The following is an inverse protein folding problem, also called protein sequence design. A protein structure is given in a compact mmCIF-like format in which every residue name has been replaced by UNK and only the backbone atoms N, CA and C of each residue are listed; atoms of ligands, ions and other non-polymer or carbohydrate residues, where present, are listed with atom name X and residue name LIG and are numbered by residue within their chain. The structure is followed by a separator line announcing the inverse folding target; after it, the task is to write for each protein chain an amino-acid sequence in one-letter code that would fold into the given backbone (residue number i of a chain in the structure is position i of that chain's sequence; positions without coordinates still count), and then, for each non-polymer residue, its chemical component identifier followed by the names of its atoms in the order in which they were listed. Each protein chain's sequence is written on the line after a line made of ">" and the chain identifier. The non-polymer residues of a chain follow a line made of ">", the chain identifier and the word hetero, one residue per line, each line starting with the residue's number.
data_IF_473898336441
#
_entry.id   IF_473898336441
#
_cell.length_a   1.000
_cell.length_b   1.000
_cell.length_c   1.000
_cell.angle_alpha   90.00
_cell.angle_beta   90.00
_cell.angle_gamma   90.00
#
_symmetry.space_group_name_H-M   'P 1'
#
loop_
_entity.id
_entity.type
_entity.pdbx_description
1 polymer ?
#
# COMPACT_ATOMS: atom_id res chain seq x y z
N UNK A 1 9.66 43.24 -84.89
CA UNK A 1 9.61 44.67 -84.36
C UNK A 1 10.41 44.73 -83.05
N UNK A 2 11.19 46.12 -82.91
CA UNK A 2 12.22 45.75 -82.02
C UNK A 2 11.89 46.87 -80.93
N UNK A 3 12.42 45.95 -79.79
CA UNK A 3 12.76 47.09 -78.69
C UNK A 3 13.00 45.79 -77.52
N UNK A 4 13.92 46.74 -76.79
CA UNK A 4 15.18 47.40 -76.52
C UNK A 4 14.51 47.32 -74.50
N UNK A 5 16.18 46.67 -74.37
CA UNK A 5 16.87 47.06 -72.74
C UNK A 5 16.14 47.84 -71.95
N UNK A 6 16.03 46.76 -70.50
CA UNK A 6 16.39 48.00 -69.58
C UNK A 6 17.72 46.89 -68.40
N UNK A 7 19.06 47.28 -68.15
CA UNK A 7 19.66 46.94 -67.09
C UNK A 7 19.10 47.38 -65.44
N UNK A 8 19.02 47.43 -64.22
CA UNK A 8 19.50 47.71 -63.39
C UNK A 8 19.44 46.48 -62.38
N UNK A 9 21.18 46.67 -62.02
CA UNK A 9 21.12 46.22 -60.82
C UNK A 9 21.00 46.81 -59.48
N UNK A 10 20.52 46.65 -58.14
CA UNK A 10 20.52 47.84 -57.49
C UNK A 10 20.55 46.74 -55.90
N UNK A 11 21.40 46.65 -55.66
CA UNK A 11 21.65 46.05 -54.37
C UNK A 11 21.55 46.98 -52.53
N UNK A 12 20.79 46.10 -52.13
CA UNK A 12 20.32 46.88 -50.65
C UNK A 12 20.24 46.25 -49.72
N UNK A 13 20.86 46.69 -48.52
CA UNK A 13 20.87 45.48 -47.16
C UNK A 13 19.93 45.43 -46.47
N UNK A 14 20.00 44.34 -45.45
CA UNK A 14 20.33 44.66 -44.28
C UNK A 14 19.12 44.34 -43.13
N UNK A 15 18.68 43.94 -42.54
CA UNK A 15 18.66 43.49 -40.87
C UNK A 15 17.55 43.16 -40.51
N UNK A 16 17.58 41.71 -39.86
CA UNK A 16 16.94 40.99 -38.79
C UNK A 16 15.58 41.68 -38.11
N UNK A 17 14.46 41.11 -38.22
CA UNK A 17 13.16 41.51 -36.79
C UNK A 17 12.85 39.95 -36.81
N UNK A 18 13.56 38.90 -36.03
CA UNK A 18 12.91 37.60 -35.46
C UNK A 18 12.26 38.16 -34.03
N UNK A 19 10.46 38.47 -34.11
CA UNK A 19 10.25 38.72 -33.24
C UNK A 19 10.23 37.31 -32.53
N UNK A 20 11.08 36.93 -31.36
CA UNK A 20 10.92 35.81 -30.07
C UNK A 20 9.66 36.17 -29.05
N UNK A 21 8.58 35.72 -29.69
CA UNK A 21 7.41 36.49 -28.17
C UNK A 21 8.12 34.87 -27.38
N UNK A 22 8.50 35.64 -26.66
CA UNK A 22 8.68 34.69 -24.51
C UNK A 22 7.37 35.09 -24.68
N UNK A 23 6.33 33.96 -24.93
CA UNK A 23 5.16 33.99 -23.74
C UNK A 23 6.13 33.31 -22.76
N UNK A 24 5.79 33.99 -21.68
CA UNK A 24 5.43 33.31 -19.94
C UNK A 24 4.45 32.77 -20.03
N UNK A 25 4.97 31.17 -19.85
CA UNK A 25 4.53 29.75 -19.42
C UNK A 25 4.10 30.70 -18.05
N UNK A 26 2.58 31.13 -17.40
CA UNK A 26 2.64 30.99 -16.53
C UNK A 26 2.28 29.92 -15.47
N UNK A 27 3.50 29.36 -15.05
CA UNK A 27 3.67 27.92 -14.24
C UNK A 27 2.71 28.07 -12.82
N UNK A 28 1.60 27.23 -13.25
CA UNK A 28 0.77 27.40 -12.29
C UNK A 28 1.41 26.03 -11.30
N UNK A 29 1.10 26.84 -10.34
CA UNK A 29 1.85 26.32 -8.85
C UNK A 29 1.11 24.72 -8.82
N UNK A 30 2.30 24.00 -8.46
CA UNK A 30 1.82 22.62 -8.59
C UNK A 30 0.88 22.52 -7.20
N UNK A 31 -0.71 22.07 -7.44
CA UNK A 31 -1.37 21.87 -6.22
C UNK A 31 0.00 21.10 -5.08
N UNK A 32 -1.13 21.86 -4.09
CA UNK A 32 -0.33 21.50 -2.51
C UNK A 32 -0.43 19.98 -2.61
N UNK A 33 1.18 19.61 -2.10
CA UNK A 33 1.25 18.37 -1.82
C UNK A 33 0.30 17.60 -0.76
N UNK A 34 -1.09 17.07 -1.13
CA UNK A 34 -1.87 16.64 0.23
C UNK A 34 -0.74 16.14 1.11
N UNK A 35 -0.96 16.40 2.19
CA UNK A 35 -0.05 15.34 3.21
C UNK A 35 -0.25 14.33 3.03
N UNK A 36 1.34 13.52 3.13
CA UNK A 36 0.77 11.87 3.01
C UNK A 36 0.38 11.46 4.23
N UNK A 37 -0.83 11.32 3.68
CA UNK A 37 -1.61 9.99 4.90
C UNK A 37 -1.30 8.73 5.16
N UNK A 38 -0.08 8.58 5.60
CA UNK A 38 0.52 7.31 5.56
C UNK A 38 -0.64 6.28 6.63
N UNK A 39 -1.27 6.72 7.21
CA UNK A 39 -2.37 5.99 8.15
C UNK A 39 -3.02 4.81 6.74
N UNK A 40 -2.94 4.52 5.84
CA UNK A 40 -3.32 3.91 5.03
C UNK A 40 -2.70 3.22 3.90
N UNK A 41 -2.97 2.51 3.15
CA UNK A 41 -3.10 2.02 1.93
C UNK A 41 -4.07 1.24 1.11
N UNK A 42 -4.14 1.83 0.16
CA UNK A 42 -4.91 1.11 -1.03
C UNK A 42 -4.66 0.19 -1.85
N UNK A 43 -5.40 -1.09 -2.01
CA UNK A 43 -4.58 -2.41 -2.69
C UNK A 43 -4.92 -2.30 -4.01
N UNK A 44 -4.14 -1.83 -5.09
CA UNK A 44 -4.44 -2.02 -6.14
C UNK A 44 -4.35 -2.90 -7.24
N UNK A 45 -4.54 -3.55 -8.02
CA UNK A 45 -5.07 -4.54 -9.24
C UNK A 45 -3.10 -4.47 -9.64
N UNK A 46 -2.97 -5.73 -9.78
CA UNK A 46 -1.51 -5.66 -10.06
C UNK A 46 -0.45 -6.13 -9.24
N UNK A 47 -1.00 -5.35 -7.93
CA UNK A 47 0.13 -5.71 -6.71
C UNK A 47 0.24 -7.03 -6.19
N UNK A 48 0.83 -7.11 -5.17
CA UNK A 48 1.18 -8.74 -4.32
C UNK A 48 0.87 -7.97 -2.89
N UNK A 49 -0.19 -9.16 -1.69
CA UNK A 49 -0.25 -9.03 -0.66
C UNK A 49 0.71 -9.95 0.02
N UNK A 50 1.80 -10.03 1.03
CA UNK A 50 2.33 -10.62 1.94
C UNK A 50 1.42 -10.81 3.11
N UNK A 51 1.65 -11.67 3.84
CA UNK A 51 0.77 -11.95 5.43
C UNK A 51 1.74 -12.99 5.67
N UNK A 52 2.23 -12.33 7.21
CA UNK A 52 3.56 -13.22 7.75
C UNK A 52 2.72 -13.37 9.45
N UNK A 53 2.29 -14.90 9.46
CA UNK A 53 2.17 -15.54 10.98
C UNK A 53 3.65 -15.76 11.60
N UNK A 54 3.96 -15.63 12.59
CA UNK A 54 4.28 -16.59 13.41
C UNK A 54 4.20 -17.48 14.07
N UNK A 55 4.62 -18.43 14.40
CA UNK A 55 4.32 -20.19 14.72
C UNK A 55 4.91 -20.13 15.65
N UNK A 56 4.17 -20.09 16.72
CA UNK A 56 4.42 -19.86 18.45
C UNK A 56 4.14 -21.62 18.56
N UNK A 57 4.75 -22.18 20.02
CA UNK A 57 4.54 -23.80 20.49
C UNK A 57 3.26 -23.05 21.35
N UNK A 58 2.79 -22.24 21.69
CA UNK A 58 1.41 -22.04 22.36
C UNK A 58 0.36 -21.88 21.74
N UNK A 59 0.49 -21.92 20.05
CA UNK A 59 -0.35 -21.37 19.49
C UNK A 59 -0.80 -19.95 19.22
N UNK A 60 -0.49 -19.29 19.71
CA UNK A 60 -0.70 -17.69 19.66
C UNK A 60 0.19 -16.80 18.62
N UNK A 61 -0.31 -15.64 18.20
CA UNK A 61 0.31 -15.04 17.41
C UNK A 61 1.29 -13.94 17.95
N UNK A 62 1.18 -13.94 19.21
CA UNK A 62 2.09 -12.58 19.55
C UNK A 62 3.59 -13.33 20.17
N UNK A 63 4.65 -12.65 19.77
CA UNK A 63 5.80 -13.06 20.55
C UNK A 63 6.09 -12.36 21.53
N UNK A 64 5.90 -13.18 22.99
CA UNK A 64 6.29 -12.74 24.01
C UNK A 64 8.30 -12.55 24.08
N UNK A 65 8.25 -11.70 24.52
CA UNK A 65 9.98 -11.08 24.51
C UNK A 65 10.32 -11.04 25.91
N UNK A 66 11.05 -11.66 26.54
CA UNK A 66 11.84 -11.40 28.10
C UNK A 66 13.26 -10.95 27.93
N UNK A 67 14.09 -9.97 28.39
CA UNK A 67 15.19 -10.01 28.53
C UNK A 67 15.93 -11.02 29.20
N UNK A 68 17.18 -11.28 28.63
CA UNK A 68 18.09 -12.44 28.92
C UNK A 68 19.19 -12.05 29.25
N UNK A 69 19.29 -10.53 28.79
CA UNK A 69 21.07 -10.12 29.58
C UNK A 69 20.98 -8.50 29.52
N UNK A 70 21.21 -8.04 30.28
CA UNK A 70 21.70 -6.26 29.69
C UNK A 70 23.30 -6.56 29.80
N UNK A 71 24.01 -6.08 28.94
CA UNK A 71 25.27 -6.13 29.36
C UNK A 71 25.64 -4.57 29.08
N UNK A 72 25.66 -3.54 29.82
CA UNK A 72 26.07 -2.15 29.47
C UNK A 72 24.04 -1.63 28.96
N UNK A 73 24.70 -1.17 27.67
CA UNK A 73 23.70 -0.41 27.27
C UNK A 73 22.96 -1.74 25.74
N UNK A 74 23.37 -2.66 25.70
CA UNK A 74 23.13 -3.52 25.13
C UNK A 74 21.98 -4.25 25.87
N UNK A 75 20.40 -4.64 25.77
CA UNK A 75 19.39 -5.63 25.49
C UNK A 75 19.61 -7.00 24.84
N UNK A 76 19.50 -7.74 25.32
CA UNK A 76 19.45 -9.67 24.58
C UNK A 76 18.31 -10.04 25.00
N UNK A 77 17.02 -9.78 23.89
CA UNK A 77 15.96 -10.26 24.29
C UNK A 77 15.75 -11.73 23.11
N UNK A 78 15.28 -12.54 24.67
CA UNK A 78 14.65 -13.78 24.04
C UNK A 78 13.26 -14.18 23.72
N UNK A 79 13.07 -14.20 22.56
CA UNK A 79 11.95 -14.67 22.05
C UNK A 79 11.67 -16.03 22.29
N UNK A 80 10.27 -16.06 23.39
CA UNK A 80 9.86 -17.22 23.91
C UNK A 80 8.59 -18.08 22.80
N UNK A 81 9.05 -19.42 22.54
CA UNK A 81 8.23 -20.21 21.95
C UNK A 81 8.21 -19.82 20.34
N UNK A 82 8.99 -18.98 20.24
CA UNK A 82 9.04 -18.91 18.38
C UNK A 82 9.79 -19.64 17.58
N UNK A 83 9.14 -20.77 17.15
CA UNK A 83 9.62 -22.26 16.62
C UNK A 83 9.56 -21.39 15.09
N UNK A 84 8.75 -20.86 14.43
CA UNK A 84 8.72 -20.62 13.19
C UNK A 84 8.15 -19.20 12.40
N UNK A 85 7.71 -19.45 11.43
CA UNK A 85 7.15 -18.19 10.35
C UNK A 85 6.30 -18.86 9.37
N UNK A 86 5.17 -18.49 9.16
CA UNK A 86 4.51 -19.15 7.37
C UNK A 86 4.35 -17.80 7.02
N UNK A 87 4.40 -17.51 5.73
CA UNK A 87 4.34 -16.68 4.69
C UNK A 87 3.47 -16.88 3.83
N UNK A 88 2.48 -15.95 3.63
CA UNK A 88 1.55 -16.51 2.44
C UNK A 88 1.45 -15.35 1.66
N UNK A 89 1.12 -15.70 0.50
CA UNK A 89 1.50 -14.64 -0.90
C UNK A 89 0.01 -14.43 -1.22
N UNK A 90 -0.94 -13.42 -2.33
CA UNK A 90 -1.88 -13.33 -2.83
C UNK A 90 -1.57 -12.41 -3.37
N UNK A 91 -2.07 -12.38 -5.28
CA UNK A 91 -1.92 -11.16 -5.83
C UNK A 91 -3.49 -10.74 -5.18
N UNK A 92 -3.09 -9.18 -5.83
CA UNK A 92 -4.31 -8.10 -6.05
C UNK A 92 -4.84 -8.02 -7.69
N UNK A 93 -6.16 -8.85 -7.94
CA UNK A 93 -6.25 -9.14 -9.08
C UNK A 93 -7.79 -8.44 -9.48
N UNK A 94 -7.56 -7.53 -10.82
CA UNK A 94 -8.78 -7.24 -11.23
C UNK A 94 -9.83 -7.94 -11.62
N UNK A 95 -10.83 -7.73 -11.31
CA UNK A 95 -12.19 -8.70 -12.02
C UNK A 95 -13.10 -7.59 -12.51
N UNK A 96 -14.20 -8.45 -13.29
CA UNK A 96 -15.09 -7.80 -13.80
C UNK A 96 -15.95 -6.84 -13.05
N UNK A 97 -16.18 -5.31 -13.78
CA UNK A 97 -17.41 -4.70 -13.20
C UNK A 97 -16.84 -3.75 -11.77
N UNK A 98 -15.19 -3.48 -12.33
CA UNK A 98 -13.81 -2.98 -11.37
C UNK A 98 -13.71 -3.26 -10.22
N UNK A 99 -13.91 -4.81 -9.66
CA UNK A 99 -13.79 -5.83 -8.18
C UNK A 99 -12.25 -5.64 -8.60
N UNK A 100 -12.25 -5.86 -7.10
CA UNK A 100 -10.92 -6.29 -6.82
C UNK A 100 -10.76 -7.48 -6.00
N UNK A 101 -9.99 -8.43 -5.95
CA UNK A 101 -9.93 -9.62 -5.40
C UNK A 101 -8.52 -10.42 -4.88
N UNK A 102 -8.24 -10.31 -3.57
CA UNK A 102 -7.26 -11.51 -3.28
C UNK A 102 -7.01 -12.94 -3.32
N UNK A 103 -6.23 -13.28 -4.30
CA UNK A 103 -6.14 -14.66 -4.90
C UNK A 103 -4.83 -15.57 -3.98
N UNK A 104 -4.81 -16.30 -3.62
CA UNK A 104 -3.84 -16.69 -2.91
C UNK A 104 -2.79 -17.36 -4.33
N UNK A 105 -1.42 -17.58 -3.59
CA UNK A 105 -0.65 -17.93 -4.79
C UNK A 105 0.20 -19.15 -4.59
N UNK A 106 0.72 -18.73 -3.19
CA UNK A 106 1.57 -19.99 -2.18
C UNK A 106 1.82 -19.35 -1.33
N UNK A 107 2.20 -20.54 -0.09
CA UNK A 107 2.63 -20.24 1.23
C UNK A 107 3.78 -20.60 1.47
N UNK A 108 5.46 -20.23 2.60
CA UNK A 108 6.55 -20.61 2.38
C UNK A 108 6.02 -20.97 4.53
N UNK A 109 6.61 -22.06 4.75
CA UNK A 109 6.54 -22.46 6.10
C UNK A 109 8.19 -22.84 6.38
N UNK A 110 8.60 -21.96 7.65
CA UNK A 110 9.59 -21.78 8.24
C UNK A 110 9.56 -22.28 9.12
N UNK A 111 9.58 -23.34 9.90
CA UNK A 111 9.98 -24.29 11.63
C UNK A 111 11.03 -24.72 10.99
N UNK A 112 11.90 -24.38 12.09
CA UNK A 112 12.86 -24.92 12.80
C UNK A 112 14.51 -25.07 12.06
N UNK A 113 14.42 -23.59 11.18
CA UNK A 113 15.39 -23.40 10.29
C UNK A 113 15.01 -24.22 8.94
N UNK A 114 13.74 -25.14 8.43
CA UNK A 114 13.50 -26.16 7.39
C UNK A 114 12.16 -25.02 6.80
N UNK A 115 12.41 -24.84 4.82
CA UNK A 115 11.65 -24.03 4.96
C UNK A 115 10.79 -24.94 3.93
N UNK A 116 9.68 -25.13 3.97
CA UNK A 116 8.74 -25.81 3.36
C UNK A 116 7.87 -24.92 2.42
N UNK A 117 7.63 -25.13 1.06
CA UNK A 117 6.43 -25.01 -0.21
C UNK A 117 5.20 -25.08 0.34
N UNK A 118 3.96 -24.36 0.21
CA UNK A 118 2.70 -24.70 0.09
C UNK A 118 2.02 -24.58 -0.64
N UNK A 119 1.03 -25.31 -1.29
CA UNK A 119 -0.11 -25.24 -2.38
C UNK A 119 -1.31 -24.80 -2.02
N UNK A 120 -1.58 -24.88 -0.76
CA UNK A 120 -3.23 -24.60 -0.24
C UNK A 120 -2.77 -23.36 0.48
N UNK A 121 -3.85 -22.66 0.60
CA UNK A 121 -4.10 -21.57 1.37
C UNK A 121 -4.02 -22.11 2.93
N UNK A 122 -3.09 -21.40 3.95
CA UNK A 122 -3.44 -21.56 5.31
C UNK A 122 -4.64 -21.01 5.73
N UNK A 123 -4.80 -21.31 6.92
CA UNK A 123 -5.54 -20.53 8.09
C UNK A 123 -5.53 -19.37 8.66
N UNK A 124 -5.91 -18.22 7.77
CA UNK A 124 -5.44 -16.80 8.53
C UNK A 124 -6.34 -17.08 9.94
N UNK A 125 -5.62 -15.78 10.74
CA UNK A 125 -6.03 -15.52 11.95
C UNK A 125 -7.22 -14.23 11.75
N UNK A 126 -7.40 -14.02 10.53
CA UNK A 126 -8.74 -12.90 10.06
C UNK A 126 -8.95 -13.09 9.17
N UNK A 127 -9.98 -13.05 8.68
CA UNK A 127 -10.40 -13.03 7.27
C UNK A 127 -9.84 -11.78 6.47
N UNK A 128 -10.07 -12.12 5.03
CA UNK A 128 -9.65 -11.30 4.04
C UNK A 128 -11.68 -11.32 3.16
N UNK A 129 -11.44 -9.61 2.26
CA UNK A 129 -12.34 -9.46 1.88
C UNK A 129 -12.59 -10.76 0.56
N UNK A 130 -13.84 -11.16 0.75
CA UNK A 130 -13.90 -12.31 -1.10
C UNK A 130 -14.00 -11.16 -2.30
N UNK A 131 -14.87 -10.04 -1.93
CA UNK A 131 -15.10 -9.20 -3.14
C UNK A 131 -15.32 -8.30 -3.07
N UNK A 132 -14.55 -7.04 -3.15
CA UNK A 132 -14.77 -5.48 -3.34
C UNK A 132 -14.36 -4.57 -4.55
N UNK A 133 -15.10 -3.28 -4.67
CA UNK A 133 -13.99 -2.46 -5.68
C UNK A 133 -13.51 -1.98 -4.72
N UNK A 134 -13.09 -1.44 -3.80
CA UNK A 134 -12.05 -1.11 -3.02
C UNK A 134 -11.59 -1.85 -2.03
N UNK A 135 -10.19 -2.12 -1.62
CA UNK A 135 -9.48 -2.65 -0.68
C UNK A 135 -8.45 -1.90 0.14
N UNK A 136 -8.09 -1.68 1.31
CA UNK A 136 -7.47 -0.83 2.32
C UNK A 136 -6.92 -1.15 3.34
N UNK A 137 -5.84 -1.21 2.95
CA UNK A 137 -5.31 -1.74 4.54
C UNK A 137 -4.31 -0.34 5.01
N UNK A 138 -5.26 -0.61 6.53
CA UNK A 138 -5.27 0.62 7.14
C UNK A 138 -4.24 0.72 8.16
N UNK A 139 -3.51 1.21 8.72
CA UNK A 139 -2.23 1.61 10.08
C UNK A 139 -2.64 2.64 10.89
N UNK A 140 -3.03 2.07 11.76
CA UNK A 140 -3.47 2.90 13.33
C UNK A 140 -2.31 3.06 13.75
N UNK A 141 -1.65 4.22 14.31
CA UNK A 141 -0.52 4.77 14.88
C UNK A 141 -0.85 5.40 16.21
N UNK A 142 -0.90 4.47 17.04
CA UNK A 142 -1.87 4.89 18.63
C UNK A 142 -0.09 4.37 19.46
N UNK A 143 -0.52 5.36 20.28
CA UNK A 143 0.75 4.98 21.68
C UNK A 143 0.00 4.62 22.93
N UNK A 144 -1.03 3.80 22.65
CA UNK A 144 -1.78 3.47 23.50
C UNK A 144 -2.28 1.93 23.07
N UNK A 145 -2.33 1.34 24.22
CA UNK A 145 -2.28 -0.92 24.33
C UNK A 145 -3.82 -0.94 23.57
N UNK A 146 -4.61 -0.32 22.83
CA UNK A 146 -4.58 -1.19 21.67
C UNK A 146 -4.20 -2.59 20.88
N UNK A 147 -4.10 -3.55 21.03
CA UNK A 147 -2.94 -4.69 20.25
C UNK A 147 -3.19 -5.04 18.98
N UNK A 148 -4.21 -4.06 18.26
CA UNK A 148 -4.00 -4.23 16.83
C UNK A 148 -3.45 -3.02 16.55
N UNK A 149 -2.38 -2.67 15.42
CA UNK A 149 -2.05 -2.11 14.53
C UNK A 149 -2.60 -1.90 13.65
N UNK A 150 -3.18 -2.69 12.77
CA UNK A 150 -3.13 -2.48 11.39
C UNK A 150 -4.63 -3.50 11.06
N UNK A 151 -5.78 -3.11 10.15
CA UNK A 151 -7.18 -3.42 10.13
C UNK A 151 -6.97 -3.59 8.34
N UNK A 152 -7.77 -4.33 8.13
CA UNK A 152 -8.35 -4.83 6.55
C UNK A 152 -9.21 -4.46 6.48
N UNK A 153 -9.41 -3.51 5.18
CA UNK A 153 -11.12 -2.44 5.06
C UNK A 153 -11.28 -2.93 3.86
N UNK A 154 -12.85 -3.23 3.33
CA UNK A 154 -13.26 -2.95 1.86
C UNK A 154 -14.51 -2.15 1.46
N UNK A 155 -14.73 -1.82 0.53
CA UNK A 155 -16.28 -1.65 0.08
C UNK A 155 -16.13 -1.42 -1.48
N UNK A 156 -17.53 -1.67 -1.78
CA UNK A 156 -18.03 -1.13 -3.11
C UNK A 156 -17.90 0.30 -3.23
N UNK A 157 -18.20 0.85 -2.43
CA UNK A 157 -18.44 2.42 -2.11
C UNK A 157 -16.72 3.14 -1.45
N UNK A 158 -16.07 3.73 -2.69
CA UNK A 158 -14.93 4.65 -2.18
C UNK A 158 -15.16 5.80 -1.14
N UNK A 159 -16.64 6.08 -1.07
CA UNK A 159 -16.72 7.25 0.03
C UNK A 159 -16.99 6.32 1.70
N UNK A 160 -18.11 5.58 1.39
CA UNK A 160 -17.96 4.86 2.89
C UNK A 160 -16.71 3.92 3.15
N UNK A 161 -15.61 3.64 2.33
CA UNK A 161 -14.33 3.24 2.60
C UNK A 161 -13.74 4.72 3.58
N UNK A 162 -13.56 5.49 3.26
CA UNK A 162 -13.14 6.63 3.24
C UNK A 162 -13.79 7.04 4.56
N UNK A 163 -14.69 7.20 4.96
CA UNK A 163 -15.98 7.35 5.87
C UNK A 163 -15.55 6.33 7.24
N UNK A 164 -15.64 5.27 6.76
CA UNK A 164 -14.90 3.94 7.98
C UNK A 164 -13.47 3.81 8.21
N UNK A 165 -12.48 4.84 7.49
CA UNK A 165 -10.76 4.95 7.72
C UNK A 165 -10.64 5.80 8.68
N UNK A 166 -11.88 7.20 8.57
CA UNK A 166 -11.88 8.00 9.59
C UNK A 166 -12.55 7.85 10.55
N UNK A 167 -13.59 7.11 10.71
CA UNK A 167 -14.05 6.98 12.06
C UNK A 167 -12.77 5.80 13.00
N UNK A 168 -12.30 4.77 12.13
CA UNK A 168 -11.20 3.88 12.40
C UNK A 168 -10.15 4.36 13.20
N UNK A 169 -9.77 5.32 12.52
CA UNK A 169 -8.71 6.35 13.27
C UNK A 169 -9.09 6.86 14.86
N UNK A 170 -10.08 7.25 14.59
CA UNK A 170 -11.00 8.12 16.17
C UNK A 170 -11.18 6.93 16.98
N UNK A 171 -11.88 5.96 16.66
CA UNK A 171 -12.35 5.03 17.88
C UNK A 171 -12.06 3.46 16.57
N UNK A 172 -11.11 2.96 17.37
CA UNK A 172 -11.17 1.34 17.16
C UNK A 172 -12.53 0.50 17.12
N UNK A 173 -12.93 0.82 18.15
CA UNK A 173 -14.32 0.05 17.82
C UNK A 173 -15.44 0.31 16.45
N UNK A 174 -15.12 1.03 16.33
CA UNK A 174 -15.49 1.59 14.45
C UNK A 174 -15.37 0.14 13.61
N UNK A 175 -14.24 -0.44 13.44
CA UNK A 175 -14.17 -1.90 13.17
C UNK A 175 -15.33 -3.13 12.79
N UNK A 176 -16.52 -2.63 12.49
CA UNK A 176 -17.75 -3.54 12.24
C UNK A 176 -18.21 -4.08 10.87
N UNK A 177 -18.11 -5.15 10.31
CA UNK A 177 -18.99 -5.43 9.55
C UNK A 177 -20.34 -4.87 9.21
N UNK A 178 -20.66 -4.33 8.08
CA UNK A 178 -21.78 -4.34 7.58
C UNK A 178 -21.94 -4.80 6.25
N UNK A 179 -23.24 -4.22 5.71
CA UNK A 179 -23.92 -4.27 4.41
C UNK A 179 -23.15 -3.43 3.58
N UNK A 180 -22.20 -2.47 3.78
CA UNK A 180 -21.95 -1.25 3.01
C UNK A 180 -20.11 -1.56 3.29
N UNK A 181 -19.43 -1.90 4.38
CA UNK A 181 -18.26 -2.34 4.22
C UNK A 181 -17.99 -3.72 5.37
N UNK A 182 -16.82 -3.79 4.76
CA UNK A 182 -15.91 -5.27 5.46
C UNK A 182 -14.55 -4.62 6.23
N UNK A 183 -15.01 -4.66 7.20
CA UNK A 183 -13.54 -4.40 8.20
C UNK A 183 -13.12 -5.61 8.85
N UNK A 184 -11.65 -6.22 9.25
CA UNK A 184 -11.19 -7.34 9.90
C UNK A 184 -10.17 -6.52 10.60
N UNK A 185 -9.62 -6.85 11.79
CA UNK A 185 -8.54 -6.82 12.58
C UNK A 185 -7.68 -7.52 12.50
N UNK A 186 -5.91 -7.37 12.13
CA UNK A 186 -4.74 -8.26 11.76
C UNK A 186 -4.83 -8.24 13.33
N UNK A 187 -4.29 -9.87 13.79
CA UNK A 187 -4.10 -9.52 15.02
C UNK A 187 -2.53 -8.97 15.23
N UNK A 188 -2.07 -9.19 16.78
CA UNK A 188 -1.19 -8.73 17.18
C UNK A 188 -0.19 -9.95 17.03
N UNK A 189 1.36 -9.41 16.48
CA UNK A 189 2.48 -9.93 16.06
C UNK A 189 2.00 -10.61 14.32
N UNK A 190 1.08 -10.43 13.78
CA UNK A 190 1.04 -10.71 12.50
C UNK A 190 1.10 -10.04 11.30
N UNK A 191 1.75 -9.41 10.42
CA UNK A 191 2.14 -8.73 9.36
C UNK A 191 1.59 -9.00 8.48
N UNK A 192 0.99 -7.86 7.72
CA UNK A 192 0.52 -7.65 6.75
C UNK A 192 0.73 -6.45 5.46
N UNK A 193 1.64 -6.92 4.67
CA UNK A 193 2.01 -5.98 3.67
C UNK A 193 1.90 -5.87 1.97
N UNK A 194 1.64 -4.75 1.63
CA UNK A 194 2.03 -4.70 0.10
C UNK A 194 2.90 -4.57 -0.85
N UNK A 195 3.31 -5.58 -1.94
CA UNK A 195 4.37 -5.78 -2.60
C UNK A 195 4.34 -5.47 -3.82
#
# INVERSE_FOLDING_TARGET
>A
MIGQMRKTVVLVAGVLLVFTACARKTVTPAPAAFPLDNSYMDLAPGGRLRITVPILDSGQYQVATHAAQQNGNTLTLLASELVGYEVSFYSIEKRGGGKVLLRFKSAEITENGATVNETSAPALPFSLPHSAQHIRLIYLVRVSSADHNMAIAASKDLDALNELTRLLKADPVACKYNDRVFCSWVPAGVAVRPE
#
